data_IF_539391288945
#
_entry.id   IF_539391288945
#
_cell.length_a   1.000
_cell.length_b   1.000
_cell.length_c   1.000
_cell.angle_alpha   90.00
_cell.angle_beta   90.00
_cell.angle_gamma   90.00
#
_symmetry.space_group_name_H-M   'P 1'
#
loop_
_entity.id
_entity.type
_entity.pdbx_description
1 polymer ?
#
# COMPACT_ATOMS: atom_id res chain seq x y z
N UNK A 1 0.14 -1.04 -40.60
CA UNK A 1 1.44 -0.07 -40.39
C UNK A 1 1.92 -0.15 -38.97
N UNK A 2 3.68 -0.30 -38.89
CA UNK A 2 4.11 -0.17 -38.19
C UNK A 2 4.52 1.16 -37.54
N UNK A 3 4.73 1.63 -36.31
CA UNK A 3 5.41 2.67 -35.64
C UNK A 3 6.84 3.21 -36.25
N UNK A 4 7.28 2.59 -37.08
CA UNK A 4 8.48 2.84 -37.96
C UNK A 4 8.79 3.53 -38.79
N UNK A 5 7.11 3.03 -39.28
CA UNK A 5 6.77 3.27 -40.83
C UNK A 5 6.15 4.64 -40.98
N UNK A 6 5.52 5.10 -40.02
CA UNK A 6 4.17 6.24 -39.77
C UNK A 6 5.49 7.27 -39.15
N UNK A 7 6.67 6.77 -38.33
CA UNK A 7 7.20 7.59 -38.15
C UNK A 7 8.00 8.45 -39.29
N UNK A 8 8.39 7.04 -39.57
CA UNK A 8 9.70 7.41 -41.46
C UNK A 8 9.31 8.35 -42.35
N UNK A 9 7.75 8.63 -42.43
CA UNK A 9 6.40 9.10 -43.50
C UNK A 9 6.36 10.35 -42.64
N UNK A 10 6.29 10.50 -41.25
CA UNK A 10 6.55 11.92 -40.52
C UNK A 10 7.73 12.58 -40.98
N UNK A 11 8.44 11.52 -40.75
CA UNK A 11 10.20 12.37 -40.60
C UNK A 11 10.48 12.89 -42.05
N UNK A 12 10.02 12.58 -42.70
CA UNK A 12 10.28 12.83 -44.45
C UNK A 12 9.49 14.29 -44.66
N UNK A 13 8.46 14.59 -44.22
CA UNK A 13 7.38 15.71 -44.36
C UNK A 13 7.60 16.84 -43.33
N UNK A 14 8.36 16.58 -42.17
CA UNK A 14 7.99 17.68 -41.00
C UNK A 14 9.77 17.79 -40.37
N UNK A 15 10.38 18.70 -40.19
CA UNK A 15 11.56 19.23 -39.57
C UNK A 15 11.66 18.88 -38.56
N UNK A 16 11.01 18.23 -37.50
CA UNK A 16 11.15 17.84 -36.45
C UNK A 16 9.87 16.83 -36.02
N UNK A 17 10.18 15.69 -35.58
CA UNK A 17 9.25 14.96 -34.68
C UNK A 17 9.54 14.43 -33.84
N UNK A 18 8.41 14.54 -33.26
CA UNK A 18 8.61 14.12 -31.19
C UNK A 18 7.56 12.44 -31.38
N UNK A 19 8.12 11.42 -30.75
CA UNK A 19 8.45 10.06 -30.29
C UNK A 19 8.24 9.72 -28.88
N UNK A 20 6.57 9.59 -28.36
CA UNK A 20 6.76 9.32 -27.08
C UNK A 20 6.28 7.83 -26.49
N UNK A 21 6.28 7.23 -25.66
CA UNK A 21 5.36 6.13 -25.21
C UNK A 21 4.25 6.65 -24.37
N UNK A 22 2.75 6.21 -25.22
CA UNK A 22 1.43 6.25 -24.16
C UNK A 22 1.74 5.43 -22.91
N UNK A 23 1.31 6.59 -22.26
CA UNK A 23 2.16 6.03 -20.34
C UNK A 23 0.61 6.20 -19.52
N UNK A 24 -0.71 6.24 -20.96
CA UNK A 24 -1.84 5.47 -20.37
C UNK A 24 -2.16 4.24 -19.70
N UNK A 25 -2.67 4.20 -17.96
CA UNK A 25 -2.56 2.95 -17.57
C UNK A 25 -2.60 2.00 -18.41
N UNK A 26 -3.76 1.58 -19.13
CA UNK A 26 -4.06 0.28 -20.07
C UNK A 26 -2.88 0.32 -21.00
N UNK A 27 -2.50 0.99 -21.23
CA UNK A 27 -1.11 0.44 -22.64
C UNK A 27 0.20 0.50 -21.56
N UNK A 28 0.14 0.83 -20.51
CA UNK A 28 1.38 0.35 -19.51
C UNK A 28 1.06 -0.95 -18.97
N UNK A 29 1.64 -2.25 -18.85
CA UNK A 29 1.77 -3.31 -18.69
C UNK A 29 1.88 -3.08 -16.86
N UNK A 30 3.06 -2.56 -16.77
CA UNK A 30 3.42 -2.45 -15.13
C UNK A 30 2.45 -1.96 -14.49
N UNK A 31 2.37 -0.29 -15.19
CA UNK A 31 0.86 0.46 -13.89
C UNK A 31 -0.26 -0.52 -14.13
N UNK A 32 -0.87 -1.31 -14.88
CA UNK A 32 -2.40 -2.54 -14.89
C UNK A 32 -2.14 -3.31 -13.62
N UNK A 33 -0.24 -4.17 -13.53
CA UNK A 33 -0.21 -5.10 -12.14
C UNK A 33 -0.23 -4.08 -10.80
N UNK A 34 0.24 -2.87 -10.87
CA UNK A 34 -0.13 -1.64 -9.57
C UNK A 34 -1.81 -1.86 -9.33
N UNK A 35 -2.47 -1.81 -10.51
CA UNK A 35 -3.77 -1.26 -10.25
C UNK A 35 -4.59 -2.59 -10.33
N UNK A 36 -4.18 -3.68 -10.57
CA UNK A 36 -4.52 -4.85 -9.98
C UNK A 36 -4.61 -5.26 -8.67
N UNK A 37 -3.39 -5.00 -8.11
CA UNK A 37 -3.45 -4.82 -6.37
C UNK A 37 -3.86 -3.90 -5.67
N UNK A 38 -4.25 -2.93 -6.39
CA UNK A 38 -4.90 -1.66 -5.66
C UNK A 38 -6.51 -1.99 -5.64
N UNK A 39 -6.60 -2.90 -6.93
CA UNK A 39 -8.31 -3.28 -6.66
C UNK A 39 -8.13 -4.89 -5.53
N UNK A 40 -7.45 -5.58 -5.78
CA UNK A 40 -7.58 -6.47 -4.56
C UNK A 40 -7.72 -6.11 -3.33
N UNK A 41 -6.87 -5.14 -2.97
CA UNK A 41 -7.05 -4.33 -1.60
C UNK A 41 -8.47 -3.78 -1.37
N UNK A 42 -8.81 -2.89 -2.55
CA UNK A 42 -10.35 -2.73 -2.26
C UNK A 42 -11.31 -3.32 -1.94
N UNK A 43 -11.08 -4.23 -2.93
CA UNK A 43 -12.46 -5.66 -2.85
C UNK A 43 -11.97 -5.62 -1.24
N UNK A 44 -11.26 -6.35 -0.48
CA UNK A 44 -10.42 -6.89 0.77
C UNK A 44 -11.33 -5.85 2.07
N UNK A 45 -11.08 -4.84 1.74
CA UNK A 45 -11.29 -2.87 2.38
C UNK A 45 -13.10 -3.52 2.35
N UNK A 46 -13.75 -3.27 1.01
CA UNK A 46 -15.06 -3.29 1.00
C UNK A 46 -15.79 -4.52 2.06
N UNK A 47 -15.00 -5.42 1.51
CA UNK A 47 -15.66 -6.79 2.13
C UNK A 47 -15.54 -6.73 4.07
N UNK A 48 -14.71 -5.66 4.41
CA UNK A 48 -14.77 -5.79 5.98
C UNK A 48 -15.72 -4.77 6.54
N UNK A 49 -16.93 -5.19 6.98
CA UNK A 49 -17.91 -4.41 7.51
C UNK A 49 -17.69 -3.99 8.84
N UNK A 50 -18.39 -2.66 9.03
CA UNK A 50 -18.09 -2.46 10.91
C UNK A 50 -18.85 -2.93 11.23
N UNK A 51 -18.82 -3.77 12.50
CA UNK A 51 -18.99 -4.68 14.07
C UNK A 51 -20.29 -3.49 14.22
N UNK A 52 -20.28 -2.40 14.37
CA UNK A 52 -21.37 -1.40 15.10
C UNK A 52 -22.79 -1.19 14.07
N UNK A 53 -22.10 -0.50 12.29
CA UNK A 53 -23.03 0.02 11.92
C UNK A 53 -23.15 -0.96 10.34
N UNK A 54 -22.80 -1.99 10.11
CA UNK A 54 -22.08 -2.43 9.38
C UNK A 54 -22.00 -2.00 8.09
N UNK A 55 -21.44 -0.46 8.00
CA UNK A 55 -21.05 -0.06 6.75
C UNK A 55 -19.85 -1.03 6.31
N UNK A 56 -19.51 -1.29 5.32
CA UNK A 56 -18.21 -1.90 4.58
C UNK A 56 -17.36 -0.49 4.80
N UNK A 57 -15.77 -1.22 4.35
CA UNK A 57 -14.79 -0.19 4.46
C UNK A 57 -14.14 0.01 6.06
N UNK A 58 -14.46 -0.82 6.74
CA UNK A 58 -13.85 -0.99 8.21
C UNK A 58 -12.29 -1.17 8.04
N UNK A 59 -11.28 -0.63 8.34
CA UNK A 59 -10.21 -1.51 8.15
C UNK A 59 -9.34 -0.70 8.79
N UNK A 60 -7.66 -0.84 9.04
CA UNK A 60 -6.79 -0.30 9.54
C UNK A 60 -6.77 0.97 9.08
N UNK A 61 -6.62 2.20 9.91
CA UNK A 61 -6.50 3.41 9.48
C UNK A 61 -5.15 4.16 10.37
N UNK A 62 -4.58 3.27 10.98
CA UNK A 62 -3.59 3.20 11.77
C UNK A 62 -2.76 2.38 12.35
N UNK A 63 -1.49 2.51 12.86
CA UNK A 63 -0.54 1.54 13.04
C UNK A 63 0.70 2.10 14.23
N UNK A 64 0.35 1.33 15.59
CA UNK A 64 1.16 1.94 16.80
C UNK A 64 2.24 1.22 16.85
N UNK A 65 3.12 1.51 16.64
CA UNK A 65 4.65 1.21 16.83
C UNK A 65 4.72 1.13 18.40
N UNK A 66 5.58 0.03 18.93
CA UNK A 66 6.36 -0.19 20.08
C UNK A 66 6.20 -1.36 20.44
N UNK A 67 6.70 -2.43 19.69
CA UNK A 67 6.32 -3.62 20.26
C UNK A 67 7.92 -3.98 21.67
N UNK A 68 7.89 -4.61 22.27
CA UNK A 68 8.92 -4.38 23.15
C UNK A 68 10.10 -5.37 22.95
N UNK A 69 11.08 -4.97 23.00
CA UNK A 69 12.53 -5.73 22.69
C UNK A 69 12.64 -6.71 23.53
N UNK A 70 12.51 -8.13 23.51
CA UNK A 70 12.79 -9.20 24.27
C UNK A 70 14.39 -9.15 24.90
N UNK A 71 15.24 -8.48 24.76
CA UNK A 71 16.59 -8.55 25.54
C UNK A 71 16.35 -7.35 26.66
N UNK A 72 15.76 -6.38 26.12
CA UNK A 72 15.83 -4.86 27.20
C UNK A 72 15.03 -4.67 27.57
N UNK A 73 13.81 -4.62 26.52
CA UNK A 73 12.13 -4.19 27.15
C UNK A 73 12.06 -2.71 26.54
N UNK A 74 12.65 -2.07 26.01
CA UNK A 74 12.86 -0.74 25.00
C UNK A 74 11.82 -0.93 23.88
N UNK A 75 10.93 0.30 23.59
CA UNK A 75 9.70 0.19 22.54
C UNK A 75 10.34 0.32 21.15
N UNK A 76 10.14 -0.99 20.38
CA UNK A 76 10.91 -0.91 18.92
C UNK A 76 9.82 -0.22 18.13
N UNK A 77 10.35 -0.23 16.92
CA UNK A 77 9.61 0.25 15.90
C UNK A 77 8.75 -0.59 14.71
N UNK A 78 8.70 -2.01 15.24
CA UNK A 78 7.53 -2.72 15.15
C UNK A 78 6.28 -2.61 15.61
N UNK A 79 5.20 -2.50 14.73
CA UNK A 79 3.79 -2.77 15.06
C UNK A 79 3.64 -3.45 16.39
N UNK A 80 3.19 -2.75 17.25
CA UNK A 80 2.59 -3.10 18.63
C UNK A 80 0.67 -3.70 18.64
N UNK A 81 0.22 -2.60 17.67
CA UNK A 81 -1.19 -2.57 17.59
C UNK A 81 -1.57 -2.04 16.22
N UNK A 82 -2.76 -2.73 15.49
CA UNK A 82 -3.70 -1.75 14.64
C UNK A 82 -5.11 -0.75 15.13
N UNK A 83 -4.92 0.21 14.52
CA UNK A 83 -6.25 0.66 14.82
C UNK A 83 -6.94 0.63 13.86
N UNK A 84 -8.19 -0.10 13.61
CA UNK A 84 -9.45 -0.53 13.15
C UNK A 84 -10.51 0.72 13.29
N UNK A 85 -10.98 1.52 11.92
CA UNK A 85 -12.09 2.62 12.50
C UNK A 85 -12.77 2.46 11.04
N UNK A 86 -14.20 3.26 11.60
CA UNK A 86 -15.54 3.36 10.58
C UNK A 86 -15.41 4.47 10.42
N UNK A 87 -14.62 4.98 8.78
CA UNK A 87 -15.40 6.43 8.24
C UNK A 87 -16.81 6.73 8.45
N UNK A 88 -18.24 6.25 8.56
CA UNK A 88 -19.36 6.65 8.82
C UNK A 88 -19.96 6.77 9.96
N UNK A 89 -19.95 6.15 11.70
CA UNK A 89 -20.43 6.22 12.43
C UNK A 89 -18.34 6.29 13.52
N UNK A 90 -17.77 6.43 12.70
CA UNK A 90 -16.64 6.72 14.06
C UNK A 90 -16.04 5.76 14.74
N UNK A 91 -16.46 4.59 14.92
CA UNK A 91 -16.39 3.28 15.63
C UNK A 91 -14.75 2.98 15.69
N UNK A 92 -13.88 2.35 16.48
CA UNK A 92 -12.55 2.40 16.45
C UNK A 92 -12.24 1.06 17.70
N UNK A 93 -11.46 0.13 16.94
CA UNK A 93 -10.87 -0.72 17.89
C UNK A 93 -9.22 -1.13 17.73
N UNK A 94 -8.73 -0.82 18.54
CA UNK A 94 -7.12 -1.43 18.50
C UNK A 94 -6.87 -2.96 18.56
N UNK A 95 -6.25 -3.37 17.77
CA UNK A 95 -6.22 -4.74 17.92
C UNK A 95 -4.31 -5.00 18.20
N UNK A 96 -4.20 -5.63 19.05
CA UNK A 96 -2.67 -5.92 19.26
C UNK A 96 -2.10 -7.34 19.02
N UNK A 97 -0.73 -7.18 18.61
CA UNK A 97 -0.21 -8.16 17.97
C UNK A 97 -0.30 -8.67 16.91
N UNK A 98 -0.56 -7.69 15.79
CA UNK A 98 -1.53 -7.76 14.46
C UNK A 98 -0.39 -8.92 13.77
N UNK A 99 0.74 -9.54 14.23
CA UNK A 99 1.61 -10.55 13.38
C UNK A 99 1.85 -11.71 14.46
N UNK A 100 1.18 -11.75 15.34
CA UNK A 100 1.45 -13.00 16.75
C UNK A 100 2.59 -12.92 17.43
N UNK A 101 2.98 -11.28 17.13
CA UNK A 101 4.44 -11.41 17.88
C UNK A 101 4.39 -10.78 19.04
N UNK A 102 4.86 -10.90 20.44
CA UNK A 102 4.91 -9.99 21.87
C UNK A 102 5.69 -9.18 21.94
N UNK A 103 7.13 -9.66 21.32
CA UNK A 103 8.43 -8.91 21.33
C UNK A 103 9.39 -8.96 20.22
N UNK A 104 10.13 -7.86 20.38
CA UNK A 104 10.80 -7.83 19.14
C UNK A 104 12.13 -8.30 18.82
N UNK A 105 13.25 -8.67 18.44
CA UNK A 105 14.31 -9.35 18.20
C UNK A 105 15.28 -8.13 18.35
N UNK A 106 16.54 -8.24 19.36
CA UNK A 106 17.07 -6.90 19.32
C UNK A 106 17.82 -6.43 18.00
N UNK A 107 18.17 -7.07 17.07
CA UNK A 107 18.18 -6.85 15.62
C UNK A 107 17.62 -5.61 15.41
N UNK A 108 16.71 -5.26 15.51
CA UNK A 108 15.63 -4.31 15.39
C UNK A 108 15.47 -3.08 16.50
N UNK A 109 15.79 -3.43 17.46
CA UNK A 109 16.10 -2.18 18.52
C UNK A 109 17.12 -1.12 18.34
N UNK A 110 17.00 -0.26 18.48
CA UNK A 110 17.23 1.47 18.01
C UNK A 110 18.18 1.30 19.73
N UNK A 111 17.87 0.37 20.53
CA UNK A 111 18.50 0.95 22.01
C UNK A 111 20.27 -0.68 22.13
N UNK A 112 19.67 -1.61 21.31
CA UNK A 112 20.51 -2.86 21.49
C UNK A 112 20.93 -2.83 20.17
N UNK A 113 20.72 -2.71 19.13
CA UNK A 113 21.75 -2.53 17.97
C UNK A 113 21.39 -1.08 17.19
N UNK A 114 21.93 0.37 17.66
CA UNK A 114 21.58 1.37 16.90
C UNK A 114 22.17 1.39 15.69
#
# INVERSE_FOLDING_TARGET
HTLLDVYKTLAAKYPVVGVETDMRAMFNPTRMKVIEKATEKLIEKIQSACPECQMPGYSITDAKSGLPCDLCGSPTRSVLAYIFQCTHCGFSEEKKYPHNKQTEDPMYCDRCNP
#
